data_IF_044463588940
#
_entry.id   IF_044463588940
#
_cell.length_a   1.000
_cell.length_b   1.000
_cell.length_c   1.000
_cell.angle_alpha   90.00
_cell.angle_beta   90.00
_cell.angle_gamma   90.00
#
_symmetry.space_group_name_H-M   'P 1'
#
loop_
_entity.id
_entity.type
_entity.pdbx_description
1 polymer ?
#
# COMPACT_ATOMS: atom_id res chain seq x y z
N UNK A 1 14.27 1.99 14.52
CA UNK A 1 13.82 3.41 14.25
C UNK A 1 13.10 4.05 13.71
N UNK A 2 11.67 4.55 13.70
CA UNK A 2 10.71 5.41 12.78
C UNK A 2 11.22 6.56 12.97
N UNK A 3 11.86 6.88 11.50
CA UNK A 3 11.91 8.66 11.34
C UNK A 3 11.42 8.50 10.14
N UNK A 4 10.91 8.01 9.13
CA UNK A 4 10.47 8.18 7.70
C UNK A 4 9.69 7.65 7.57
N UNK A 5 8.66 7.52 5.94
CA UNK A 5 7.42 7.16 5.93
C UNK A 5 6.90 5.63 6.41
N UNK A 6 7.87 5.43 6.13
CA UNK A 6 7.60 3.79 6.50
C UNK A 6 7.41 3.42 7.85
N UNK A 7 7.05 3.91 8.91
CA UNK A 7 6.75 4.14 10.23
C UNK A 7 5.22 4.02 10.30
N UNK A 8 4.68 5.14 8.96
CA UNK A 8 3.16 4.82 8.92
C UNK A 8 2.78 3.14 8.73
N UNK A 9 3.19 1.93 8.65
CA UNK A 9 3.21 0.97 8.09
C UNK A 9 3.29 0.09 9.31
N UNK A 10 4.59 0.48 10.09
CA UNK A 10 5.00 -0.34 11.52
C UNK A 10 4.07 0.14 12.76
N UNK A 11 4.54 1.44 12.94
CA UNK A 11 4.10 2.47 13.97
C UNK A 11 3.79 3.41 14.12
N UNK A 12 2.06 4.11 13.45
CA UNK A 12 2.23 5.49 12.90
C UNK A 12 2.59 6.86 13.95
N UNK A 13 2.42 6.48 15.29
CA UNK A 13 3.14 7.42 16.11
C UNK A 13 4.82 7.40 16.54
N UNK A 14 5.56 6.96 15.30
CA UNK A 14 7.19 7.27 14.97
C UNK A 14 6.73 8.90 13.87
N UNK A 15 5.49 9.22 13.04
CA UNK A 15 5.76 9.70 12.19
C UNK A 15 6.21 11.32 12.78
N UNK A 16 5.44 11.43 13.77
CA UNK A 16 5.70 12.77 14.99
C UNK A 16 7.31 12.83 14.73
N UNK A 17 8.39 12.42 14.14
CA UNK A 17 9.39 12.68 14.53
C UNK A 17 10.05 13.57 13.40
N UNK A 18 9.47 13.17 12.21
CA UNK A 18 9.20 13.69 10.47
C UNK A 18 9.01 15.24 10.33
N UNK A 19 10.00 16.00 10.43
CA UNK A 19 10.19 17.47 10.37
C UNK A 19 9.86 17.98 8.48
N UNK A 20 9.52 17.43 7.76
CA UNK A 20 9.18 17.99 6.56
C UNK A 20 8.10 17.10 5.63
N UNK A 21 7.42 17.27 4.50
CA UNK A 21 6.96 16.70 3.88
C UNK A 21 7.69 15.85 3.42
N UNK A 22 7.07 14.36 3.46
CA UNK A 22 7.87 13.22 2.78
C UNK A 22 6.92 12.21 2.23
N UNK A 23 7.24 11.30 1.14
CA UNK A 23 6.46 10.78 0.36
C UNK A 23 7.25 9.25 -0.06
N UNK A 24 6.82 8.40 0.22
CA UNK A 24 7.39 7.00 -0.52
C UNK A 24 6.54 6.40 -0.76
N UNK A 25 7.29 5.09 -2.28
CA UNK A 25 6.64 4.50 -2.84
C UNK A 25 7.51 3.47 -2.61
N UNK A 26 6.75 2.19 -2.39
CA UNK A 26 7.15 0.66 -2.84
C UNK A 26 6.56 -0.36 -3.53
N UNK A 27 7.17 -1.23 -4.16
CA UNK A 27 6.49 -1.94 -5.35
C UNK A 27 7.49 -3.24 -5.23
N UNK A 28 6.85 -4.35 -4.73
CA UNK A 28 7.39 -5.69 -4.77
C UNK A 28 6.69 -6.38 -5.60
N UNK A 29 7.21 -7.79 -6.75
CA UNK A 29 6.68 -8.69 -6.67
C UNK A 29 6.03 -9.82 -5.76
N UNK A 30 4.82 -10.29 -5.57
CA UNK A 30 4.38 -11.10 -4.51
C UNK A 30 4.00 -12.36 -5.28
N UNK A 31 3.52 -12.94 -3.94
CA UNK A 31 2.92 -14.88 -4.46
C UNK A 31 2.06 -14.74 -5.63
N UNK A 32 2.03 -15.92 -6.60
CA UNK A 32 1.23 -16.29 -7.73
C UNK A 32 0.91 -15.01 -8.84
N UNK A 33 2.28 -14.87 -9.00
CA UNK A 33 2.22 -13.26 -10.11
C UNK A 33 1.04 -12.07 -9.67
N UNK A 34 1.20 -12.02 -8.86
CA UNK A 34 0.58 -10.61 -7.83
C UNK A 34 1.57 -9.42 -7.53
N UNK A 35 1.23 -8.21 -7.83
CA UNK A 35 1.98 -6.97 -7.21
C UNK A 35 1.97 -6.96 -5.93
N UNK A 36 2.90 -6.61 -5.08
CA UNK A 36 2.50 -5.34 -4.34
C UNK A 36 2.51 -4.05 -3.90
N UNK A 37 2.23 -3.07 -3.84
CA UNK A 37 2.72 -1.60 -3.51
C UNK A 37 2.00 -1.11 -2.17
N UNK A 38 3.09 -0.46 -1.74
CA UNK A 38 2.56 0.27 -0.45
C UNK A 38 3.54 1.87 -0.69
N UNK A 39 2.51 2.56 -0.22
CA UNK A 39 2.75 4.06 -0.42
C UNK A 39 2.08 5.05 0.56
N UNK A 40 3.10 5.88 1.15
CA UNK A 40 2.73 6.90 2.19
C UNK A 40 3.32 7.96 2.21
N UNK A 41 2.13 8.79 2.69
CA UNK A 41 2.54 10.53 2.59
C UNK A 41 2.88 10.64 4.00
N UNK A 42 3.46 11.91 4.47
CA UNK A 42 3.50 12.68 5.48
C UNK A 42 3.62 13.79 5.33
N UNK A 43 2.45 14.74 6.57
CA UNK A 43 2.67 16.22 6.29
C UNK A 43 2.97 16.38 7.94
N UNK A 44 4.04 17.39 7.88
CA UNK A 44 3.96 18.02 9.19
C UNK A 44 3.33 19.30 9.18
N UNK A 45 2.29 19.46 10.59
CA UNK A 45 1.68 20.81 10.45
C UNK A 45 2.23 21.74 11.43
N UNK A 46 3.09 21.61 12.01
CA UNK A 46 4.16 22.22 13.05
C UNK A 46 3.43 21.92 14.26
N UNK A 47 2.78 23.06 14.79
CA UNK A 47 2.47 22.75 16.58
C UNK A 47 0.69 21.98 16.37
N UNK A 48 0.82 21.91 15.09
CA UNK A 48 -0.91 21.52 15.16
C UNK A 48 -0.45 19.45 15.39
N UNK A 49 0.86 19.58 15.10
CA UNK A 49 0.92 17.12 14.73
C UNK A 49 1.39 17.24 13.65
N UNK A 50 1.38 15.84 12.92
CA UNK A 50 2.02 15.41 11.82
C UNK A 50 0.67 14.29 11.58
N UNK A 51 -0.36 14.55 9.96
CA UNK A 51 -0.53 13.59 9.41
C UNK A 51 -0.16 12.99 8.68
N UNK A 52 -0.71 12.08 8.72
CA UNK A 52 -0.15 10.63 7.73
C UNK A 52 -1.30 10.04 6.68
N UNK A 53 -0.63 9.65 5.27
CA UNK A 53 -1.83 8.90 4.85
C UNK A 53 -1.07 7.74 4.04
N UNK A 54 -1.83 6.64 4.06
CA UNK A 54 -0.96 5.29 3.64
C UNK A 54 -2.11 4.93 2.10
N UNK A 55 -1.87 4.49 1.17
CA UNK A 55 -2.39 3.07 0.23
C UNK A 55 -1.56 2.04 0.39
N UNK A 56 -2.03 1.02 0.55
CA UNK A 56 -1.32 -0.41 -0.23
C UNK A 56 -1.99 -0.77 -0.80
N UNK A 57 -1.72 -1.66 -1.95
CA UNK A 57 -2.72 -2.84 -3.23
C UNK A 57 -2.17 -3.90 -3.04
N UNK A 58 -2.88 -5.04 -3.80
CA UNK A 58 -2.64 -5.99 -4.24
C UNK A 58 -2.91 -6.30 -5.53
N UNK A 59 -2.48 -6.51 -6.32
CA UNK A 59 -3.11 -6.91 -7.79
C UNK A 59 -2.75 -7.78 -8.59
N UNK A 60 -3.44 -8.64 -9.50
CA UNK A 60 -3.12 -9.72 -10.54
C UNK A 60 -3.20 -9.37 -11.43
N UNK A 61 -2.86 -9.53 -12.57
CA UNK A 61 -2.89 -9.20 -13.88
C UNK A 61 -4.22 -10.28 -14.61
N UNK A 62 -4.66 -9.88 -15.59
CA UNK A 62 -5.71 -10.66 -16.15
C UNK A 62 -5.01 -11.99 -16.98
N UNK A 63 -6.23 -12.95 -16.30
CA UNK A 63 -5.86 -14.35 -16.50
C UNK A 63 -6.87 -14.75 -17.01
N UNK A 64 -6.82 -15.93 -18.05
CA UNK A 64 -7.75 -16.61 -18.36
C UNK A 64 -8.52 -17.83 -17.18
N UNK A 65 -10.01 -17.81 -17.01
CA UNK A 65 -11.11 -18.91 -16.34
C UNK A 65 -10.63 -20.08 -17.51
N UNK A 66 -10.03 -20.98 -16.29
CA UNK A 66 -10.05 -22.72 -17.04
C UNK A 66 -11.35 -23.76 -15.98
N UNK A 67 -11.67 -24.56 -16.71
CA UNK A 67 -12.22 -25.49 -16.28
C UNK A 67 -11.62 -26.88 -16.10
N UNK A 68 -12.21 -27.72 -15.69
CA UNK A 68 -11.91 -29.94 -16.14
C UNK A 68 -12.16 -29.81 -17.11
N UNK A 69 -13.22 -28.77 -17.57
CA UNK A 69 -13.68 -29.63 -19.32
C UNK A 69 -13.27 -28.27 -20.26
N UNK A 70 -12.54 -27.12 -19.70
CA UNK A 70 -11.66 -26.46 -20.71
C UNK A 70 -10.56 -25.62 -20.55
N UNK A 71 -9.68 -27.02 -20.53
CA UNK A 71 -8.19 -26.46 -19.91
C UNK A 71 -7.53 -25.05 -20.51
N UNK A 72 -7.25 -25.05 -21.57
CA UNK A 72 -7.08 -23.98 -22.99
C UNK A 72 -7.87 -22.45 -22.46
N UNK A 73 -9.19 -22.58 -21.91
CA UNK A 73 -9.68 -21.48 -20.94
C UNK A 73 -11.24 -21.57 -21.85
N UNK A 74 -12.08 -21.29 -20.63
CA UNK A 74 -13.38 -20.82 -21.32
C UNK A 74 -13.96 -19.94 -22.08
N UNK A 75 -12.79 -18.93 -22.46
CA UNK A 75 -12.80 -17.42 -23.50
C UNK A 75 -13.21 -16.47 -22.59
N UNK A 76 -13.35 -16.65 -21.13
CA UNK A 76 -13.60 -15.73 -19.96
C UNK A 76 -12.04 -15.38 -19.77
N UNK A 77 -12.13 -14.20 -19.18
CA UNK A 77 -10.69 -13.65 -18.37
C UNK A 77 -10.93 -12.66 -16.55
N UNK A 78 -10.38 -12.91 -15.94
CA UNK A 78 -10.58 -12.62 -14.38
C UNK A 78 -9.41 -11.95 -14.04
N UNK A 79 -9.59 -10.23 -13.14
CA UNK A 79 -8.42 -10.15 -12.20
C UNK A 79 -8.82 -10.28 -10.99
N UNK A 80 -8.04 -9.94 -10.12
CA UNK A 80 -8.01 -9.18 -8.56
C UNK A 80 -7.59 -8.54 -8.07
N UNK A 81 -7.98 -7.61 -6.85
CA UNK A 81 -7.43 -6.64 -6.46
C UNK A 81 -7.89 -6.26 -4.94
N UNK A 82 -6.54 -6.32 -4.18
CA UNK A 82 -7.43 -5.75 -2.93
C UNK A 82 -6.66 -4.11 -2.89
N UNK A 83 -7.29 -3.44 -2.03
CA UNK A 83 -6.83 -2.10 -1.48
C UNK A 83 -7.04 -1.57 0.10
N UNK A 84 -6.25 -1.20 0.16
CA UNK A 84 -6.20 -0.78 2.09
C UNK A 84 -5.69 0.94 1.59
N UNK A 85 -6.65 1.56 2.42
CA UNK A 85 -6.06 2.87 2.42
C UNK A 85 -6.14 3.09 3.95
N UNK A 86 -5.41 4.59 4.60
CA UNK A 86 -5.50 4.60 6.16
C UNK A 86 -5.12 6.52 6.20
N UNK A 87 -5.37 6.47 7.16
CA UNK A 87 -5.16 8.19 7.56
C UNK A 87 -4.51 8.10 9.24
N UNK A 88 -3.45 8.59 9.32
CA UNK A 88 -2.92 8.69 11.02
C UNK A 88 -2.32 10.02 11.25
N UNK A 89 -2.38 10.63 12.60
CA UNK A 89 -3.08 11.64 12.78
C UNK A 89 -1.28 11.30 14.62
N UNK A 90 -0.85 12.54 14.83
CA UNK A 90 0.48 12.65 15.93
C UNK A 90 0.70 13.38 16.02
N UNK A 91 0.59 13.50 17.51
CA UNK A 91 1.04 14.95 18.27
C UNK A 91 2.38 14.46 19.40
N UNK A 92 3.41 15.55 19.53
CA UNK A 92 3.96 15.27 20.63
C UNK A 92 2.88 15.45 21.87
#
# INVERSE_FOLDING_TARGET
MANDVSALYWNPAGIVNISRPSVQFFHSPWLVDTEYFFSGMVIPMGSLGVLGLTYTAVVMDEMMVRTVQSPEGTGEKFDASSLAMGVAYSKR
#
